data_IF_141651992199
#
_entry.id   IF_141651992199
#
_cell.length_a   1.000
_cell.length_b   1.000
_cell.length_c   1.000
_cell.angle_alpha   90.00
_cell.angle_beta   90.00
_cell.angle_gamma   90.00
#
_symmetry.space_group_name_H-M   'P 1'
#
loop_
_entity.id
_entity.type
_entity.pdbx_description
1 polymer ?
#
# COMPACT_ATOMS: atom_id res chain seq x y z
N UNK A 1 -19.81 18.09 -10.71
CA UNK A 1 -18.44 18.69 -11.54
C UNK A 1 -17.62 18.48 -10.22
N UNK A 2 -17.53 19.54 -9.52
CA UNK A 2 -16.55 19.88 -8.19
C UNK A 2 -16.04 18.44 -7.31
N UNK A 3 -17.16 17.74 -7.39
CA UNK A 3 -17.11 16.13 -6.43
C UNK A 3 -15.74 15.64 -7.05
N UNK A 4 -16.24 15.27 -8.53
CA UNK A 4 -15.12 14.30 -9.27
C UNK A 4 -14.14 14.74 -9.36
N UNK A 5 -13.60 15.96 -9.40
CA UNK A 5 -12.46 16.54 -9.58
C UNK A 5 -11.46 16.03 -8.25
N UNK A 6 -11.88 16.64 -6.70
CA UNK A 6 -11.17 16.05 -5.08
C UNK A 6 -11.21 14.78 -5.29
N UNK A 7 -12.23 13.94 -5.96
CA UNK A 7 -12.12 12.57 -5.60
C UNK A 7 -10.95 12.17 -6.91
N UNK A 8 -10.75 12.50 -8.07
CA UNK A 8 -9.48 12.32 -8.51
C UNK A 8 -8.35 12.35 -7.62
N UNK A 9 -8.37 13.28 -7.15
CA UNK A 9 -6.82 13.93 -6.34
C UNK A 9 -6.60 12.95 -5.50
N UNK A 10 -7.86 12.97 -4.56
CA UNK A 10 -7.29 11.70 -3.26
C UNK A 10 -6.82 10.62 -3.35
N UNK A 11 -7.41 9.74 -4.76
CA UNK A 11 -7.20 8.14 -5.34
C UNK A 11 -5.83 8.40 -5.52
N UNK A 12 -5.25 9.89 -6.55
CA UNK A 12 -4.25 10.03 -6.70
C UNK A 12 -3.26 9.90 -5.68
N UNK A 13 -3.70 10.60 -5.21
CA UNK A 13 -2.82 10.92 -3.84
C UNK A 13 -2.70 9.16 -2.95
N UNK A 14 -3.44 8.60 -2.54
CA UNK A 14 -3.52 7.40 -2.58
C UNK A 14 -2.49 6.62 -3.12
N UNK A 15 -2.36 6.19 -4.30
CA UNK A 15 -2.22 6.26 -5.31
C UNK A 15 -0.34 6.37 -5.29
N UNK A 16 -0.29 7.78 -5.16
CA UNK A 16 1.30 8.32 -5.36
C UNK A 16 2.15 7.62 -4.25
N UNK A 17 1.25 7.58 -2.49
CA UNK A 17 1.78 7.26 -1.70
C UNK A 17 2.39 6.20 -1.82
N UNK A 18 1.10 5.23 -2.44
CA UNK A 18 1.67 3.41 -2.47
C UNK A 18 3.17 3.64 -3.32
N UNK A 19 2.81 4.28 -4.25
CA UNK A 19 4.01 4.13 -5.06
C UNK A 19 5.37 4.95 -4.94
N UNK A 20 5.33 6.15 -4.07
CA UNK A 20 6.49 6.70 -3.00
C UNK A 20 6.98 5.54 -1.99
N UNK A 21 6.34 4.66 -1.29
CA UNK A 21 7.15 4.16 -0.20
C UNK A 21 6.96 2.69 -0.45
N UNK A 22 6.04 1.93 -1.61
CA UNK A 22 6.09 0.54 -1.76
C UNK A 22 6.34 0.00 -3.15
N UNK A 23 6.24 0.57 -3.95
CA UNK A 23 6.08 0.38 -5.06
C UNK A 23 8.12 -0.05 -5.59
N UNK A 24 9.11 0.35 -5.51
CA UNK A 24 10.25 -0.30 -5.21
C UNK A 24 10.99 -1.59 -4.35
N UNK A 25 10.09 -1.05 -3.17
CA UNK A 25 10.52 -2.32 -2.64
C UNK A 25 9.70 -3.77 -2.73
N UNK A 26 8.35 -3.57 -3.25
CA UNK A 26 7.94 -4.89 -4.30
C UNK A 26 8.53 -4.94 -5.80
N UNK A 27 8.36 -4.42 -6.23
CA UNK A 27 9.34 -4.68 -7.91
C UNK A 27 10.72 -5.02 -7.39
N UNK A 28 11.82 -4.85 -6.37
CA UNK A 28 12.77 -5.30 -5.57
C UNK A 28 12.57 -6.75 -5.44
N UNK A 29 11.74 -6.84 -5.04
CA UNK A 29 11.19 -8.17 -4.29
C UNK A 29 10.49 -9.11 -5.21
N UNK A 30 10.06 -8.65 -6.19
CA UNK A 30 9.63 -9.46 -7.18
C UNK A 30 10.63 -9.34 -8.00
N UNK A 31 11.88 -9.00 -8.66
CA UNK A 31 12.91 -8.88 -9.62
C UNK A 31 14.31 -9.08 -9.49
N UNK A 32 14.71 -8.92 -7.86
CA UNK A 32 16.08 -9.26 -7.32
C UNK A 32 16.04 -10.35 -7.57
N UNK A 33 16.84 -11.41 -8.40
CA UNK A 33 17.45 -12.85 -8.58
C UNK A 33 18.32 -13.27 -7.67
N UNK A 34 18.73 -12.51 -6.87
CA UNK A 34 19.41 -12.65 -5.47
C UNK A 34 18.92 -13.79 -4.76
N UNK A 35 17.34 -12.93 -4.49
CA UNK A 35 15.94 -13.96 -3.72
C UNK A 35 15.72 -14.96 -3.79
N UNK A 36 15.40 -15.51 -5.44
CA UNK A 36 15.14 -16.81 -6.05
C UNK A 36 15.89 -16.99 -6.02
N UNK A 37 17.05 -17.64 -5.96
CA UNK A 37 17.54 -18.99 -5.29
C UNK A 37 17.90 -19.30 -4.26
N UNK A 38 17.65 -18.39 -2.71
CA UNK A 38 17.87 -18.40 -1.59
C UNK A 38 16.12 -18.68 -1.23
N UNK A 39 15.08 -18.05 -1.95
CA UNK A 39 13.80 -18.54 -1.91
C UNK A 39 13.42 -19.97 -2.42
N UNK A 40 14.15 -20.41 -3.33
CA UNK A 40 13.88 -21.49 -3.95
C UNK A 40 13.93 -22.78 -2.31
N UNK A 41 14.90 -22.71 -1.88
CA UNK A 41 15.83 -23.71 -0.55
C UNK A 41 15.16 -23.23 0.35
N UNK A 42 15.10 -22.05 1.05
CA UNK A 42 14.79 -21.56 2.46
C UNK A 42 13.34 -20.98 2.52
N UNK A 43 12.95 -19.96 1.52
CA UNK A 43 11.92 -19.42 1.46
C UNK A 43 11.93 -17.96 2.28
N UNK A 44 10.49 -17.43 2.33
CA UNK A 44 11.13 -15.49 3.01
C UNK A 44 11.00 -15.84 4.43
N UNK A 45 11.75 -15.15 5.27
CA UNK A 45 11.48 -15.02 6.64
C UNK A 45 9.85 -14.12 6.71
N UNK A 46 9.41 -15.08 7.79
CA UNK A 46 7.86 -14.72 7.89
C UNK A 46 7.51 -13.12 8.00
N UNK A 47 8.52 -12.87 8.87
CA UNK A 47 8.25 -10.83 8.96
C UNK A 47 8.07 -9.96 7.41
N UNK A 48 9.25 -10.31 6.13
CA UNK A 48 8.71 -10.03 4.94
C UNK A 48 7.72 -10.24 4.20
N UNK A 49 6.76 -11.73 4.77
CA UNK A 49 5.97 -12.55 4.01
C UNK A 49 4.54 -11.29 4.50
N UNK A 50 4.78 -10.91 6.18
CA UNK A 50 3.72 -10.82 6.59
C UNK A 50 3.56 -9.33 6.30
N UNK A 51 4.63 -8.43 5.93
CA UNK A 51 4.99 -6.99 5.54
C UNK A 51 4.11 -6.94 4.07
N UNK A 52 4.43 -7.84 3.47
CA UNK A 52 3.99 -8.03 1.79
C UNK A 52 2.56 -7.79 2.09
N UNK A 53 2.10 -8.88 2.70
CA UNK A 53 0.62 -9.16 2.33
C UNK A 53 0.17 -8.07 3.41
N UNK A 54 0.46 -7.38 3.78
CA UNK A 54 -0.10 -5.93 4.54
C UNK A 54 -0.02 -4.80 4.05
N UNK A 55 0.85 -4.87 2.68
CA UNK A 55 0.81 -4.09 1.57
C UNK A 55 0.04 -4.26 0.32
N UNK A 56 -0.20 -5.78 0.11
CA UNK A 56 -1.04 -6.25 -0.54
C UNK A 56 -2.72 -5.84 -0.39
N UNK A 57 -2.54 -5.79 0.82
CA UNK A 57 -4.55 -5.37 1.26
C UNK A 57 -4.39 -4.13 1.12
N UNK A 58 -3.41 -3.21 1.32
CA UNK A 58 -3.50 -1.50 0.96
C UNK A 58 -4.14 -1.64 -0.03
N UNK A 59 -3.33 -2.43 -1.29
CA UNK A 59 -3.37 -2.01 -2.91
C UNK A 59 -4.73 -2.75 -3.38
N UNK A 60 -5.31 -3.58 -2.68
CA UNK A 60 -6.41 -3.94 -2.45
C UNK A 60 -7.81 -3.07 -2.42
N UNK A 61 -7.16 -2.26 -1.17
CA UNK A 61 -8.32 -1.08 -0.32
C UNK A 61 -8.70 -0.45 -1.26
N UNK A 62 -7.36 0.34 -1.63
CA UNK A 62 -7.51 1.28 -2.87
C UNK A 62 -8.21 0.59 -4.36
N UNK A 63 -8.21 -0.14 -4.71
CA UNK A 63 -8.98 -0.45 -5.22
C UNK A 63 -10.49 -0.63 -4.90
N UNK A 64 -10.89 -1.17 -3.96
CA UNK A 64 -12.39 -1.19 -3.46
C UNK A 64 -12.23 0.24 -3.22
N UNK A 65 -11.82 1.39 -2.25
CA UNK A 65 -12.60 2.12 -2.81
C UNK A 65 -12.64 3.46 -3.57
N UNK A 66 -11.76 2.78 -4.98
CA UNK A 66 -11.77 3.18 -6.72
C UNK A 66 -13.73 2.55 -6.62
N UNK A 67 -13.74 0.91 -6.62
CA UNK A 67 -14.76 0.67 -7.42
C UNK A 67 -15.93 0.78 -6.39
N UNK A 68 -16.10 1.28 -4.75
CA UNK A 68 -17.42 1.47 -4.06
C UNK A 68 -17.47 2.66 -4.52
N UNK A 69 -16.30 4.15 -4.78
CA UNK A 69 -17.11 5.49 -5.04
C UNK A 69 -17.31 5.53 -6.36
N UNK A 70 -17.42 4.84 -7.42
CA UNK A 70 -18.08 5.17 -8.99
C UNK A 70 -19.03 3.91 -8.94
N UNK A 71 -19.57 2.92 -8.30
CA UNK A 71 -20.65 2.07 -8.11
C UNK A 71 -21.63 2.47 -7.07
N UNK A 72 -21.30 2.64 -5.77
CA UNK A 72 -21.94 2.43 -5.04
C UNK A 72 -21.58 3.57 -4.12
N UNK A 73 -22.65 5.17 -4.07
CA UNK A 73 -22.30 5.72 -3.29
C UNK A 73 -22.68 5.40 -1.51
N UNK A 74 -21.72 6.85 -1.04
CA UNK A 74 -21.82 6.14 0.79
C UNK A 74 -21.17 4.91 1.67
N UNK A 75 -21.12 4.05 0.45
CA UNK A 75 -20.30 2.73 0.96
C UNK A 75 -18.70 3.35 1.99
N UNK A 76 -18.16 4.32 1.29
CA UNK A 76 -16.59 4.58 1.60
C UNK A 76 -16.69 4.24 3.29
N UNK A 77 -17.40 4.83 4.25
CA UNK A 77 -17.39 4.39 5.37
C UNK A 77 -16.87 2.77 5.71
N UNK A 78 -17.54 1.80 4.92
CA UNK A 78 -17.10 0.33 5.09
C UNK A 78 -15.43 0.02 5.33
N UNK A 79 -15.21 0.64 3.85
CA UNK A 79 -13.45 0.72 3.93
C UNK A 79 -12.32 1.30 5.30
N UNK A 80 -12.85 1.88 5.76
CA UNK A 80 -12.72 2.94 6.89
C UNK A 80 -13.18 1.66 8.58
N UNK A 81 -14.34 1.26 8.38
CA UNK A 81 -14.46 0.07 9.52
C UNK A 81 -14.02 -0.84 9.50
N UNK A 82 -13.61 -1.14 7.96
CA UNK A 82 -12.50 -2.49 7.47
C UNK A 82 -10.51 -2.61 8.20
N UNK A 83 -10.52 -1.11 7.88
CA UNK A 83 -9.14 -0.97 8.36
C UNK A 83 -8.83 -0.68 9.57
N UNK A 84 -10.15 -0.11 10.42
CA UNK A 84 -10.11 -0.24 11.82
C UNK A 84 -9.89 -1.41 12.48
N UNK A 85 -11.02 -2.44 12.20
CA UNK A 85 -11.54 -3.50 12.69
C UNK A 85 -10.17 -4.16 12.57
N UNK A 86 -9.54 -4.16 11.43
CA UNK A 86 -8.46 -5.35 10.98
C UNK A 86 -6.89 -4.46 10.87
N UNK A 87 -6.54 -3.64 11.57
CA UNK A 87 -5.88 -2.68 11.56
C UNK A 87 -4.42 -3.50 11.32
N UNK A 88 -4.18 -4.65 12.03
CA UNK A 88 -2.89 -5.63 11.96
C UNK A 88 -2.41 -6.00 10.68
N UNK A 89 -3.62 -6.12 9.39
CA UNK A 89 -3.73 -6.33 8.40
C UNK A 89 -3.13 -5.52 7.16
N UNK A 90 -2.93 -4.23 7.69
CA UNK A 90 -3.06 -3.36 7.11
C UNK A 90 -1.39 -2.70 7.10
N UNK A 91 -0.44 -2.03 6.26
CA UNK A 91 0.43 -1.44 6.83
C UNK A 91 0.24 0.20 6.26
N UNK A 92 0.17 0.91 7.32
CA UNK A 92 -0.32 2.27 7.33
C UNK A 92 0.59 3.17 7.36
N UNK A 93 1.10 4.41 6.98
CA UNK A 93 1.59 6.01 6.89
C UNK A 93 2.66 5.98 8.39
N UNK A 94 1.69 5.11 9.23
CA UNK A 94 2.18 4.99 11.01
C UNK A 94 3.23 4.20 10.89
N UNK A 95 3.36 3.17 10.25
CA UNK A 95 3.95 2.26 10.37
C UNK A 95 5.73 2.09 9.28
N UNK A 96 5.59 3.01 8.89
CA UNK A 96 6.87 3.51 8.19
C UNK A 96 7.75 3.91 8.88
N UNK A 97 9.07 2.92 8.78
CA UNK A 97 10.19 2.89 9.38
C UNK A 97 10.42 4.84 9.27
N UNK A 98 11.07 5.38 10.46
CA UNK A 98 11.52 7.16 10.16
C UNK A 98 12.29 7.14 9.79
N UNK A 99 13.39 6.05 9.73
CA UNK A 99 14.80 6.15 8.58
C UNK A 99 14.24 5.83 7.13
N UNK A 100 13.06 5.08 6.82
CA UNK A 100 12.98 4.75 5.37
C UNK A 100 12.50 6.08 5.24
N UNK A 101 11.43 6.60 5.91
CA UNK A 101 10.39 8.05 5.44
C UNK A 101 11.81 8.94 5.26
N UNK A 102 12.42 9.48 6.15
CA UNK A 102 13.05 10.58 5.82
C UNK A 102 14.15 10.35 4.41
N UNK A 103 14.86 9.17 4.37
CA UNK A 103 15.25 8.50 3.08
C UNK A 103 14.64 8.79 1.90
N UNK A 104 13.28 8.23 1.96
CA UNK A 104 12.62 8.86 0.73
C UNK A 104 12.00 10.36 0.31
N UNK A 105 11.77 11.22 1.75
CA UNK A 105 11.53 12.64 1.28
C UNK A 105 12.55 13.09 0.91
N UNK A 106 14.35 12.57 1.84
CA UNK A 106 15.02 13.19 1.13
C UNK A 106 15.32 13.03 -0.47
N UNK A 107 14.71 12.40 -0.83
CA UNK A 107 14.59 11.57 -2.48
C UNK A 107 14.09 12.97 -3.44
N UNK A 108 12.83 13.19 -2.64
CA UNK A 108 12.07 14.37 -3.60
C UNK A 108 11.79 15.50 -3.47
N UNK A 109 12.96 16.27 -2.28
CA UNK A 109 13.30 17.27 -2.23
C UNK A 109 13.91 17.90 -3.55
#
# INVERSE_FOLDING_TARGET
MRAYWLLFIASNYQISNFKKYHLKQLNSFVHTGKQSFTRDIMGFKGEILLTLMRQSNNLITIAAQIMLKHRVPDKQKVIHYLIEKYRQCFYLDADVDPAVRVRVEKYFE
#
